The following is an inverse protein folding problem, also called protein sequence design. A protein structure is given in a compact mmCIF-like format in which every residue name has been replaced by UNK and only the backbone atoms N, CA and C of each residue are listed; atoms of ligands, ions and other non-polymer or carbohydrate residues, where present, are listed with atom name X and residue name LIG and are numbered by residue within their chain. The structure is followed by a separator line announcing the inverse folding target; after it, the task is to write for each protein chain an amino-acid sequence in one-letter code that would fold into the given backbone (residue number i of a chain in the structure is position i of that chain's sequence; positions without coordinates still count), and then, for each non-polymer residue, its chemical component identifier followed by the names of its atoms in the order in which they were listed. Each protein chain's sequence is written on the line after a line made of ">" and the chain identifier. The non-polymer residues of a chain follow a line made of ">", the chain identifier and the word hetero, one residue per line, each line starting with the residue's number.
data_IF_118263086522
#
_entry.id   IF_118263086522
#
_cell.length_a   1.000
_cell.length_b   1.000
_cell.length_c   1.000
_cell.angle_alpha   90.00
_cell.angle_beta   90.00
_cell.angle_gamma   90.00
#
_symmetry.space_group_name_H-M   'P 1'
#
loop_
_entity.id
_entity.type
_entity.pdbx_description
1 polymer ?
#
# COMPACT_ATOMS: atom_id res chain seq x y z
N UNK A 1 -1.27 -14.69 2.91
CA UNK A 1 -1.89 -15.02 4.36
C UNK A 1 -1.21 -13.98 5.57
N UNK A 2 -1.83 -13.76 6.15
CA UNK A 2 -1.05 -12.74 7.32
C UNK A 2 -1.42 -13.17 8.58
N UNK A 3 -1.20 -13.97 9.79
CA UNK A 3 -1.66 -14.25 11.66
C UNK A 3 -1.83 -12.62 11.88
N UNK A 4 -2.56 -12.94 13.08
CA UNK A 4 -3.04 -11.10 13.48
C UNK A 4 -1.84 -11.37 14.40
N UNK A 5 -1.50 -12.19 15.27
CA UNK A 5 0.13 -12.04 15.68
C UNK A 5 0.99 -11.21 14.98
N UNK A 6 1.08 -11.65 13.95
CA UNK A 6 2.28 -10.58 13.00
C UNK A 6 2.07 -9.31 12.35
N UNK A 7 0.27 -9.02 12.45
CA UNK A 7 0.19 -7.74 12.00
C UNK A 7 0.37 -6.74 13.64
N UNK A 8 -0.18 -7.73 14.49
CA UNK A 8 0.06 -7.05 15.93
C UNK A 8 1.43 -6.48 16.22
N UNK A 9 2.49 -7.75 15.79
CA UNK A 9 3.76 -7.48 16.04
C UNK A 9 4.55 -6.32 15.64
N UNK A 10 4.36 -6.63 13.92
CA UNK A 10 4.49 -5.10 13.15
C UNK A 10 3.80 -3.01 13.49
N UNK A 11 2.49 -3.23 14.41
CA UNK A 11 1.90 -2.70 14.68
C UNK A 11 2.67 -2.01 15.89
N UNK A 12 3.10 -2.89 16.24
CA UNK A 12 3.95 -2.86 17.91
C UNK A 12 5.32 -2.55 18.17
N UNK A 13 5.87 -2.43 17.13
CA UNK A 13 7.31 -2.54 16.70
C UNK A 13 7.41 -0.86 16.31
N UNK A 14 6.47 -0.21 15.40
CA UNK A 14 6.49 0.79 14.97
C UNK A 14 5.96 1.70 15.97
N UNK A 15 5.46 1.16 17.01
CA UNK A 15 4.42 2.17 18.21
C UNK A 15 3.11 2.43 17.40
N UNK A 16 2.44 2.10 16.49
CA UNK A 16 0.86 2.52 15.48
C UNK A 16 0.22 1.79 16.45
N UNK A 17 0.38 0.72 17.04
CA UNK A 17 -0.41 -0.18 17.64
C UNK A 17 -1.34 0.98 18.95
N UNK A 18 -2.64 0.78 18.99
CA UNK A 18 -3.10 1.67 20.32
C UNK A 18 -4.11 0.16 20.91
N UNK A 19 -4.87 0.06 20.29
CA UNK A 19 -5.72 -1.39 21.07
C UNK A 19 -6.58 -2.23 20.17
N UNK A 20 -6.89 -3.26 20.76
CA UNK A 20 -7.96 -4.26 20.16
C UNK A 20 -9.73 -3.98 20.56
N UNK A 21 -10.82 -3.48 19.99
CA UNK A 21 -12.19 -3.35 20.58
C UNK A 21 -12.90 -4.46 19.85
N UNK A 22 -13.34 -4.94 20.68
CA UNK A 22 -14.58 -5.80 19.97
C UNK A 22 -16.01 -5.82 20.88
N UNK A 23 -16.86 -5.31 20.18
CA UNK A 23 -18.24 -4.73 20.72
C UNK A 23 -18.37 -4.16 21.80
N UNK A 24 -16.82 -3.10 21.91
CA UNK A 24 -17.08 -2.28 23.13
C UNK A 24 -16.54 -2.55 23.87
N UNK A 25 -15.29 -3.68 23.97
CA UNK A 25 -14.83 -4.32 25.21
C UNK A 25 -13.25 -4.10 24.54
N UNK A 26 -12.39 -4.03 25.55
CA UNK A 26 -10.76 -4.66 24.74
C UNK A 26 -10.32 -5.72 25.39
N UNK A 27 -9.98 -6.12 23.78
CA UNK A 27 -9.77 -7.42 23.74
C UNK A 27 -8.01 -7.80 23.81
N UNK A 28 -7.57 -8.89 24.40
CA UNK A 28 -6.15 -8.85 24.26
C UNK A 28 -5.56 -10.12 23.96
N UNK A 29 -6.49 -11.00 23.73
CA UNK A 29 -6.35 -12.15 23.08
C UNK A 29 -6.99 -13.19 22.06
N UNK A 30 -6.33 -12.89 21.00
CA UNK A 30 -6.88 -13.50 19.61
C UNK A 30 -5.79 -14.64 19.39
N UNK A 31 -6.55 -15.99 19.18
CA UNK A 31 -5.73 -17.18 18.76
C UNK A 31 -6.37 -17.46 17.54
N UNK A 32 -5.29 -17.95 16.57
CA UNK A 32 -5.86 -18.61 14.78
C UNK A 32 -7.20 -17.74 14.48
N UNK A 33 -6.73 -16.31 14.07
CA UNK A 33 -7.15 -15.39 13.35
C UNK A 33 -6.33 -15.11 11.80
N UNK A 34 -6.23 -15.64 10.55
CA UNK A 34 -5.75 -15.72 9.60
C UNK A 34 -6.39 -14.75 8.48
N UNK A 35 -5.62 -13.68 7.73
CA UNK A 35 -6.46 -13.02 7.18
C UNK A 35 -5.69 -13.33 5.75
N UNK A 36 -6.31 -13.78 4.86
CA UNK A 36 -6.25 -14.42 3.37
C UNK A 36 -6.07 -13.36 2.50
N UNK A 37 -6.64 -12.09 2.62
CA UNK A 37 -6.21 -10.61 1.43
C UNK A 37 -6.17 -10.09 2.70
N UNK A 38 -5.99 -8.41 2.22
CA UNK A 38 -5.78 -7.17 2.97
C UNK A 38 -6.84 -6.32 1.31
N UNK A 39 -7.65 -5.30 2.19
CA UNK A 39 -8.33 -4.37 1.14
C UNK A 39 -8.53 -2.88 1.91
N UNK A 40 -8.63 -2.27 1.38
CA UNK A 40 -8.77 -0.74 1.53
C UNK A 40 -10.42 -0.44 0.23
N UNK A 41 -10.90 -0.84 -0.22
CA UNK A 41 -12.22 -0.95 -0.95
C UNK A 41 -13.14 -2.21 -0.55
N UNK A 42 -14.27 -1.36 -0.18
CA UNK A 42 -15.22 -2.21 0.32
C UNK A 42 -16.05 -3.53 -0.30
N UNK A 43 -16.08 -3.00 -1.83
CA UNK A 43 -16.27 -3.80 -3.03
C UNK A 43 -15.21 -5.20 -3.69
N UNK A 44 -14.56 -4.73 -2.75
CA UNK A 44 -13.14 -6.27 -2.69
C UNK A 44 -13.09 -6.96 -1.20
N UNK A 45 -14.11 -6.21 -0.31
CA UNK A 45 -14.16 -7.19 1.21
C UNK A 45 -15.15 -8.50 1.02
N UNK A 46 -13.93 -9.22 1.55
CA UNK A 46 -14.53 -11.24 1.83
C UNK A 46 -14.37 -11.41 3.36
N UNK A 47 -14.67 -12.67 3.53
CA UNK A 47 -14.84 -13.32 4.97
C UNK A 47 -13.36 -13.06 5.73
N UNK A 48 -12.66 -13.32 5.20
CA UNK A 48 -11.17 -13.30 5.76
C UNK A 48 -10.05 -12.48 5.09
N UNK A 49 -11.04 -11.24 4.84
CA UNK A 49 -10.04 -9.72 4.32
C UNK A 49 -10.11 -9.34 5.88
N UNK A 50 -8.65 -8.91 6.10
CA UNK A 50 -8.55 -7.59 7.26
C UNK A 50 -8.62 -6.02 6.06
N UNK A 51 -9.50 -5.32 6.58
CA UNK A 51 -9.99 -4.12 6.17
C UNK A 51 -9.59 -2.66 6.55
N UNK A 52 -8.82 -2.03 5.85
CA UNK A 52 -8.16 -0.58 6.38
C UNK A 52 -9.33 0.82 6.40
N UNK A 53 -9.86 1.26 6.89
CA UNK A 53 -10.44 1.88 7.24
C UNK A 53 -9.59 3.55 7.12
N UNK A 54 -9.41 3.71 5.45
CA UNK A 54 -8.63 5.06 5.55
C UNK A 54 -9.39 6.22 4.36
N UNK A 55 -8.72 7.48 4.76
CA UNK A 55 -9.48 8.57 3.89
C UNK A 55 -10.08 9.38 4.74
N UNK A 56 -10.19 10.88 4.43
CA UNK A 56 -11.30 11.65 4.56
C UNK A 56 -12.54 11.97 3.95
N UNK A 57 -12.77 10.80 3.03
CA UNK A 57 -14.08 10.63 2.47
C UNK A 57 -14.68 9.31 3.08
N UNK A 58 -14.19 8.98 3.97
CA UNK A 58 -14.80 7.32 3.89
C UNK A 58 -15.94 7.90 4.81
N UNK A 59 -16.72 6.65 4.75
CA UNK A 59 -18.12 6.63 5.36
C UNK A 59 -18.53 5.26 5.87
N UNK A 60 -19.35 5.19 6.83
CA UNK A 60 -19.56 3.79 7.68
C UNK A 60 -20.28 3.58 7.26
N UNK A 61 -20.97 3.58 6.46
CA UNK A 61 -21.91 2.89 5.21
C UNK A 61 -20.78 2.01 3.97
N UNK A 62 -19.62 1.96 4.23
CA UNK A 62 -18.96 1.46 3.17
C UNK A 62 -18.47 0.37 4.37
N UNK A 63 -17.88 0.22 5.38
CA UNK A 63 -17.92 -0.65 6.51
C UNK A 63 -19.02 -1.71 6.72
N UNK A 64 -20.23 -1.44 6.73
CA UNK A 64 -21.34 -1.69 6.71
C UNK A 64 -21.56 -2.45 5.53
N UNK A 65 -21.78 -1.82 4.42
CA UNK A 65 -21.74 -2.80 3.06
C UNK A 65 -20.23 -3.93 3.07
N UNK A 66 -19.05 -3.76 3.54
CA UNK A 66 -18.32 -4.87 3.86
C UNK A 66 -18.45 -5.54 4.46
N UNK A 67 -19.37 -5.54 5.64
CA UNK A 67 -19.68 -6.48 6.65
C UNK A 67 -21.20 -8.04 6.03
N UNK A 68 -21.41 -6.87 5.32
CA UNK A 68 -22.75 -7.24 4.80
C UNK A 68 -22.28 -8.68 3.54
N UNK A 69 -21.08 -7.92 3.37
CA UNK A 69 -19.91 -9.37 2.64
C UNK A 69 -19.28 -10.51 3.11
N UNK A 70 -19.37 -10.39 4.47
CA UNK A 70 -18.74 -11.19 5.25
C UNK A 70 -17.23 -10.46 5.76
N UNK A 71 -16.88 -9.58 6.15
CA UNK A 71 -15.72 -8.89 6.70
C UNK A 71 -15.98 -9.15 7.99
N UNK A 72 -15.10 -9.76 8.57
CA UNK A 72 -14.79 -10.02 10.61
C UNK A 72 -13.57 -9.32 10.85
N UNK A 73 -13.31 -8.12 10.44
CA UNK A 73 -12.14 -7.77 11.00
C UNK A 73 -11.77 -6.15 10.40
N UNK A 74 -11.52 -5.44 10.70
CA UNK A 74 -10.89 -3.94 10.23
C UNK A 74 -9.77 -3.24 10.99
N UNK A 75 -9.52 -2.38 10.71
CA UNK A 75 -7.86 -1.28 11.26
C UNK A 75 -8.48 0.25 10.87
N UNK A 76 -8.26 1.16 11.84
CA UNK A 76 -9.25 2.26 12.05
C UNK A 76 -8.29 2.81 12.91
N UNK A 77 -8.23 4.26 12.45
CA UNK A 77 -7.90 5.20 13.91
C UNK A 77 -8.66 5.43 14.98
N UNK A 78 -10.13 5.06 14.55
CA UNK A 78 -11.08 4.85 16.12
C UNK A 78 -11.93 3.83 15.55
N UNK A 79 -12.93 3.17 16.94
CA UNK A 79 -13.53 2.37 16.57
C UNK A 79 -15.36 3.36 15.92
N UNK A 80 -15.56 2.20 15.06
CA UNK A 80 -16.51 2.51 14.15
C UNK A 80 -18.28 2.01 14.74
N UNK A 81 -18.10 1.52 15.64
CA UNK A 81 -19.22 1.31 16.60
C UNK A 81 -19.91 0.24 14.98
N UNK A 82 -19.40 -1.08 14.69
CA UNK A 82 -19.93 -1.72 13.41
C UNK A 82 -20.14 -3.11 14.44
N UNK A 83 -20.10 -3.29 15.44
CA UNK A 83 -20.40 -4.61 16.24
C UNK A 83 -19.01 -5.97 15.94
N UNK A 84 -18.02 -5.34 14.95
CA UNK A 84 -16.92 -6.51 14.62
C UNK A 84 -15.75 -5.98 15.49
N UNK A 85 -14.51 -6.77 15.69
CA UNK A 85 -13.16 -6.19 16.19
C UNK A 85 -12.87 -5.52 15.06
N UNK A 86 -12.09 -4.37 15.88
CA UNK A 86 -11.13 -3.08 15.26
C UNK A 86 -9.78 -3.35 16.10
N UNK A 87 -9.13 -3.59 14.90
CA UNK A 87 -7.18 -2.79 15.67
C UNK A 87 -7.00 -1.31 15.37
N UNK A 88 -7.24 -0.65 16.52
CA UNK A 88 -7.40 0.61 16.68
C UNK A 88 -5.66 1.00 16.62
N UNK A 89 -5.46 1.77 15.42
CA UNK A 89 -3.98 2.23 15.22
C UNK A 89 -3.80 3.68 15.27
N UNK A 90 -2.90 4.43 15.28
CA UNK A 90 -2.21 6.08 15.24
C UNK A 90 -1.90 6.20 14.13
N UNK A 91 -1.80 6.00 12.97
CA UNK A 91 -1.87 6.44 11.96
C UNK A 91 -1.92 4.69 11.09
N UNK A 92 -3.18 5.07 10.19
CA UNK A 92 -3.55 4.41 9.19
C UNK A 92 -3.26 4.13 8.04
N UNK A 93 -2.87 4.89 7.44
CA UNK A 93 -1.61 4.83 6.35
C UNK A 93 -0.47 4.46 6.71
N UNK A 94 0.35 4.63 7.94
CA UNK A 94 1.68 3.87 7.81
C UNK A 94 1.87 2.41 8.33
N UNK A 95 0.34 2.14 9.36
CA UNK A 95 -0.13 0.97 9.61
C UNK A 95 -0.79 -0.16 8.19
N UNK A 96 -1.09 0.05 7.17
CA UNK A 96 -1.77 -0.23 5.54
C UNK A 96 -0.49 -0.37 4.99
N UNK A 97 0.67 0.40 4.77
CA UNK A 97 1.83 0.12 4.05
C UNK A 97 2.67 -0.87 4.59
N UNK A 98 3.29 -1.12 6.14
CA UNK A 98 3.93 -1.60 6.77
C UNK A 98 3.19 -3.19 6.59
N UNK A 99 2.08 -3.32 7.02
CA UNK A 99 1.14 -5.07 6.69
C UNK A 99 1.56 -4.92 5.56
N UNK A 100 0.66 -4.25 4.35
CA UNK A 100 0.69 -4.65 3.14
C UNK A 100 2.49 -5.21 2.44
N UNK A 101 3.80 -4.55 3.17
CA UNK A 101 4.90 -4.95 2.85
C UNK A 101 4.86 -6.82 3.40
N UNK A 102 4.65 -7.01 4.36
CA UNK A 102 4.59 -8.38 5.36
C UNK A 102 3.56 -9.13 4.16
N UNK A 103 2.18 -8.64 4.12
CA UNK A 103 1.79 -9.62 3.51
C UNK A 103 2.01 -10.23 2.22
N UNK A 104 2.37 -8.89 1.48
CA UNK A 104 3.08 -9.65 -0.26
C UNK A 104 4.49 -10.11 0.12
N UNK A 105 4.94 -10.41 1.39
CA UNK A 105 6.05 -11.24 1.37
C UNK A 105 7.32 -10.27 1.39
N UNK A 106 7.37 -9.30 1.46
CA UNK A 106 8.71 -7.66 1.67
C UNK A 106 9.10 -7.74 0.19
N UNK A 107 8.64 -7.46 -0.78
CA UNK A 107 9.05 -7.83 -2.72
C UNK A 107 9.93 -6.55 -2.56
N UNK A 108 9.91 -5.41 -1.56
CA UNK A 108 10.79 -4.66 -1.61
C UNK A 108 12.33 -4.93 -1.72
N UNK A 109 12.48 -6.11 -1.09
CA UNK A 109 13.66 -6.52 -0.77
C UNK A 109 14.41 -7.74 -2.36
N UNK A 110 13.49 -7.89 -2.84
CA UNK A 110 13.88 -8.37 -3.74
C UNK A 110 13.94 -7.88 -5.23
N UNK A 111 13.55 -6.23 -5.51
CA UNK A 111 14.05 -5.67 -6.10
C UNK A 111 14.87 -4.67 -5.97
N UNK A 112 15.76 -4.01 -7.00
CA UNK A 112 16.04 -2.90 -7.05
C UNK A 112 15.70 -1.59 -7.47
N UNK A 113 15.24 -0.69 -6.01
CA UNK A 113 13.98 0.13 -6.51
C UNK A 113 14.57 1.74 -6.98
N UNK A 114 13.83 1.91 -8.12
CA UNK A 114 14.26 3.47 -8.71
C UNK A 114 13.03 4.24 -8.57
N UNK A 115 13.62 5.66 -8.09
CA UNK A 115 12.47 6.80 -7.66
C UNK A 115 12.71 7.59 -8.40
N UNK A 116 11.80 7.98 -9.18
CA UNK A 116 11.84 9.64 -10.00
C UNK A 116 10.41 10.44 -9.71
N UNK A 117 11.05 11.69 -8.67
CA UNK A 117 10.17 13.16 -7.80
C UNK A 117 10.82 14.18 -8.62
N UNK A 118 9.86 15.27 -8.47
CA UNK A 118 9.30 16.52 -8.70
C UNK A 118 8.23 16.77 -9.89
N UNK A 119 8.63 18.10 -9.77
CA UNK A 119 6.71 18.70 -10.65
C UNK A 119 6.67 18.30 -11.81
N UNK A 120 7.96 18.26 -12.50
CA UNK A 120 8.38 17.88 -14.18
C UNK A 120 8.50 16.81 -14.82
N UNK A 121 8.53 16.16 -15.76
CA UNK A 121 9.62 15.22 -16.12
C UNK A 121 9.80 13.77 -15.79
N UNK A 122 9.12 13.18 -14.21
CA UNK A 122 9.25 12.20 -13.91
C UNK A 122 8.97 10.80 -15.07
N UNK A 123 8.02 10.88 -15.44
CA UNK A 123 7.43 10.12 -17.05
C UNK A 123 8.58 9.97 -17.58
N UNK A 124 9.01 10.56 -18.54
CA UNK A 124 10.12 10.93 -18.94
C UNK A 124 11.23 10.12 -18.75
N UNK A 125 11.69 10.63 -17.22
CA UNK A 125 12.77 9.93 -16.45
C UNK A 125 12.59 8.83 -16.64
N UNK A 126 11.49 8.06 -16.10
CA UNK A 126 11.53 6.78 -15.85
C UNK A 126 11.17 5.79 -17.56
N UNK A 127 11.06 6.35 -18.17
CA UNK A 127 11.11 5.93 -19.44
C UNK A 127 12.57 5.77 -20.10
N UNK A 128 13.03 6.69 -19.80
CA UNK A 128 14.92 6.50 -20.30
C UNK A 128 15.08 5.56 -19.24
N UNK A 129 15.07 5.44 -17.97
CA UNK A 129 15.74 4.63 -17.26
C UNK A 129 15.05 3.13 -17.56
N UNK A 130 13.82 3.10 -17.62
CA UNK A 130 13.34 1.38 -18.41
C UNK A 130 14.20 1.13 -19.48
N UNK A 131 14.24 2.22 -20.64
CA UNK A 131 14.77 1.30 -21.70
C UNK A 131 16.46 1.34 -21.38
N UNK A 132 17.03 2.33 -20.98
CA UNK A 132 18.58 2.11 -20.53
C UNK A 132 18.21 0.43 -19.98
N UNK A 133 18.09 0.39 -18.41
CA UNK A 133 17.99 -1.24 -17.90
C UNK A 133 17.56 -2.46 -18.50
N UNK A 134 16.52 -1.86 -19.07
CA UNK A 134 15.92 -3.03 -19.99
C UNK A 134 16.74 -3.50 -21.32
N UNK A 135 17.77 -3.85 -21.31
CA UNK A 135 19.31 -3.60 -22.18
C UNK A 135 19.97 -4.76 -21.55
N UNK A 136 20.06 -4.97 -20.58
CA UNK A 136 20.76 -5.82 -19.41
C UNK A 136 20.50 -6.08 -18.42
N UNK A 137 18.98 -5.46 -17.98
CA UNK A 137 18.45 -6.15 -16.45
C UNK A 137 16.90 -6.47 -17.15
N UNK A 138 16.40 -6.81 -15.99
CA UNK A 138 14.63 -6.99 -16.64
C UNK A 138 13.82 -6.21 -15.55
N UNK A 139 13.66 -4.77 -16.19
CA UNK A 139 12.90 -3.75 -14.86
C UNK A 139 11.91 -4.13 -15.40
N UNK A 140 10.93 -3.71 -14.21
CA UNK A 140 9.22 -3.53 -14.22
C UNK A 140 9.63 -1.78 -13.85
N UNK A 141 7.83 -1.48 -14.38
CA UNK A 141 7.58 -0.15 -14.34
C UNK A 141 6.62 0.54 -13.89
N UNK A 142 6.51 1.43 -12.44
CA UNK A 142 5.42 1.91 -12.66
C UNK A 142 5.05 3.33 -13.21
N UNK A 143 4.35 3.67 -13.55
CA UNK A 143 4.47 5.40 -14.26
C UNK A 143 2.71 5.86 -14.72
N UNK A 144 2.84 6.98 -14.66
CA UNK A 144 1.62 7.48 -14.85
C UNK A 144 0.58 7.15 -16.68
N UNK A 145 1.65 7.13 -17.22
CA UNK A 145 0.85 6.88 -18.74
C UNK A 145 1.05 5.53 -18.95
N UNK A 146 2.04 4.07 -18.45
CA UNK A 146 1.93 2.63 -18.49
C UNK A 146 2.61 2.71 -17.38
N UNK A 147 2.22 1.35 -16.84
CA UNK A 147 2.62 0.39 -15.96
C UNK A 147 3.33 -0.68 -16.42
N UNK A 148 4.00 -1.89 -16.25
CA UNK A 148 4.36 -2.98 -16.63
C UNK A 148 5.07 -3.70 -15.88
N UNK A 149 4.68 -5.03 -15.36
CA UNK A 149 5.41 -5.80 -14.40
C UNK A 149 5.68 -7.14 -14.68
N UNK A 150 5.85 -7.36 -16.05
CA UNK A 150 6.00 -8.55 -16.56
C UNK A 150 7.18 -8.03 -18.02
N UNK A 151 7.32 -6.90 -18.31
CA UNK A 151 7.95 -6.35 -19.33
C UNK A 151 7.76 -6.24 -20.67
N UNK A 152 6.21 -7.25 -21.04
CA UNK A 152 5.12 -7.70 -22.04
C UNK A 152 4.05 -6.59 -21.97
N UNK A 153 3.84 -6.52 -21.28
CA UNK A 153 2.08 -6.26 -20.82
C UNK A 153 2.16 -4.95 -20.47
N UNK A 154 1.41 -3.37 -21.25
CA UNK A 154 1.92 -2.45 -20.49
C UNK A 154 0.04 -1.80 -20.52
N UNK A 155 -0.27 -1.20 -19.22
CA UNK A 155 -1.42 -1.02 -18.34
C UNK A 155 -1.55 0.51 -17.81
N UNK A 156 -2.45 1.31 -18.13
CA UNK A 156 -2.66 2.46 -17.19
C UNK A 156 -2.50 2.67 -16.10
N UNK A 157 -1.93 2.66 -15.41
CA UNK A 157 -2.36 2.91 -13.79
C UNK A 157 -3.26 3.83 -13.45
N UNK A 158 -4.06 3.87 -12.47
CA UNK A 158 -5.22 4.79 -11.41
C UNK A 158 -4.64 6.03 -11.22
N UNK A 159 -3.29 5.81 -10.47
CA UNK A 159 -2.61 6.77 -9.96
C UNK A 159 -0.90 6.93 -10.29
N UNK A 160 -0.34 8.01 -10.47
CA UNK A 160 0.99 8.09 -10.29
C UNK A 160 1.80 7.45 -9.34
N UNK A 161 1.29 7.19 -8.13
CA UNK A 161 2.23 6.25 -7.43
C UNK A 161 0.35 5.60 -6.69
N UNK A 162 0.66 4.63 -6.64
CA UNK A 162 -0.36 3.33 -6.43
C UNK A 162 -0.76 3.85 -4.77
N UNK A 163 -1.55 3.41 -4.09
CA UNK A 163 -1.33 3.03 -2.81
C UNK A 163 -1.38 1.81 -2.44
N UNK A 164 -0.50 2.10 -1.12
CA UNK A 164 0.65 1.42 -0.77
C UNK A 164 0.17 -0.29 -0.59
N UNK A 165 -0.96 -0.38 -0.71
CA UNK A 165 -1.68 -1.95 -1.17
C UNK A 165 -1.29 -2.27 -2.13
N UNK A 166 -2.17 -1.53 -3.33
CA UNK A 166 -1.74 -1.87 -4.46
C UNK A 166 -0.07 -1.85 -5.06
N UNK A 167 0.27 -0.79 -4.19
CA UNK A 167 1.89 -0.74 -4.78
C UNK A 167 2.44 -2.05 -4.85
N UNK A 168 2.17 -2.45 -2.87
CA UNK A 168 2.74 -3.69 -2.86
C UNK A 168 2.53 -5.10 -3.56
N UNK A 169 1.14 -4.97 -4.26
CA UNK A 169 0.97 -6.25 -4.62
C UNK A 169 1.52 -6.37 -6.12
N UNK A 170 1.36 -5.32 -6.31
CA UNK A 170 2.32 -4.94 -7.88
C UNK A 170 3.92 -5.30 -8.07
N UNK A 171 4.53 -5.04 -7.03
CA UNK A 171 5.77 -5.36 -6.44
C UNK A 171 5.85 -7.00 -6.41
N UNK A 172 5.08 -7.79 -5.82
CA UNK A 172 5.40 -8.86 -5.57
C UNK A 172 4.95 -9.55 -7.13
N UNK A 173 3.67 -8.82 -7.85
CA UNK A 173 3.98 -9.57 -9.05
C UNK A 173 4.99 -9.41 -9.97
N UNK A 174 5.61 -8.14 -9.86
CA UNK A 174 7.01 -8.03 -10.59
C UNK A 174 8.17 -8.96 -10.24
N UNK A 175 8.03 -9.42 -8.96
CA UNK A 175 9.29 -10.55 -8.56
C UNK A 175 8.44 -11.85 -8.85
N UNK A 176 7.24 -12.22 -8.79
CA UNK A 176 7.01 -13.26 -9.46
C UNK A 176 7.30 -13.43 -11.17
N UNK A 177 7.02 -12.71 -11.46
CA UNK A 177 7.54 -12.12 -13.04
C UNK A 177 9.18 -12.45 -13.27
N UNK A 178 9.94 -12.64 -12.21
CA UNK A 178 11.47 -12.68 -12.31
C UNK A 178 11.94 -11.82 -13.04
N UNK A 179 11.31 -10.07 -12.19
CA UNK A 179 11.88 -8.53 -12.54
C UNK A 179 13.03 -8.31 -11.61
N UNK A 180 14.12 -7.84 -11.77
CA UNK A 180 15.37 -7.41 -10.62
C UNK A 180 15.11 -6.19 -10.42
N UNK A 181 14.29 -5.46 -10.98
CA UNK A 181 14.58 -3.37 -10.81
C UNK A 181 13.53 -3.12 -10.90
N UNK A 182 12.39 -2.18 -9.98
CA UNK A 182 11.41 -1.26 -10.19
C UNK A 182 11.60 0.19 -10.67
N UNK A 183 11.19 0.39 -11.58
CA UNK A 183 11.45 2.14 -11.90
C UNK A 183 10.15 2.46 -11.26
N UNK A 184 9.99 3.53 -10.36
CA UNK A 184 8.85 4.35 -10.43
C UNK A 184 8.66 5.70 -10.08
N UNK A 185 7.50 6.18 -10.48
CA UNK A 185 7.54 7.65 -10.50
C UNK A 185 6.97 7.97 -9.16
N UNK A 186 7.33 8.61 -8.35
CA UNK A 186 7.00 8.78 -6.70
C UNK A 186 6.45 10.25 -6.92
N UNK A 187 5.23 10.72 -6.51
CA UNK A 187 4.24 12.51 -6.25
C UNK A 187 4.82 12.60 -4.99
N UNK A 188 4.88 13.98 -4.92
CA UNK A 188 4.85 14.89 -3.96
C UNK A 188 4.03 14.67 -2.82
N UNK A 189 2.48 14.35 -3.22
CA UNK A 189 1.49 13.41 -2.84
C UNK A 189 1.83 11.80 -1.62
N UNK A 190 2.81 11.28 -3.00
CA UNK A 190 2.90 10.37 -1.86
C UNK A 190 3.75 9.88 -0.80
N UNK A 191 4.67 10.77 -0.65
CA UNK A 191 4.66 11.20 0.88
C UNK A 191 3.95 11.80 1.65
N UNK A 192 3.75 12.26 1.19
CA UNK A 192 2.64 13.23 2.31
C UNK A 192 1.50 11.87 2.58
N UNK A 193 1.28 11.62 1.57
CA UNK A 193 0.05 10.42 2.68
C UNK A 193 0.42 8.79 2.63
N UNK A 194 1.75 8.94 2.52
CA UNK A 194 2.69 7.74 3.12
C UNK A 194 2.17 6.37 2.20
N UNK A 195 1.89 6.70 0.89
CA UNK A 195 1.98 5.39 -0.17
C UNK A 195 3.11 4.90 -0.16
N UNK A 196 4.19 5.44 -0.20
CA UNK A 196 5.58 5.00 -0.07
C UNK A 196 6.56 4.66 1.56
N UNK A 197 5.48 5.01 2.25
CA UNK A 197 6.00 4.64 3.69
C UNK A 197 7.05 2.87 4.27
N UNK A 198 7.95 3.40 4.98
CA UNK A 198 8.64 2.04 4.50
C UNK A 198 9.55 1.78 3.90
N UNK A 199 9.59 2.29 2.63
CA UNK A 199 10.24 1.82 1.64
C UNK A 199 11.96 2.47 1.62
N UNK A 200 12.63 2.35 0.86
CA UNK A 200 14.15 2.34 1.14
C UNK A 200 14.44 2.73 -0.48
N UNK A 201 14.89 3.27 -1.31
CA UNK A 201 14.98 3.63 -2.74
C UNK A 201 16.82 3.35 -2.70
N UNK A 202 17.20 2.35 -3.76
CA UNK A 202 18.40 2.53 -4.16
C UNK A 202 18.67 3.33 -4.50
N UNK A 203 17.81 3.89 -5.59
CA UNK A 203 18.27 5.54 -6.35
C UNK A 203 16.87 6.16 -6.46
N UNK A 204 17.50 7.63 -5.78
CA UNK A 204 16.44 8.05 -5.33
C UNK A 204 16.59 9.81 -6.40
N UNK A 205 15.87 10.50 -7.81
CA UNK A 205 16.43 10.93 -8.56
C UNK A 205 14.99 12.21 -8.00
N UNK A 206 16.07 13.32 -7.54
CA UNK A 206 14.53 14.31 -7.63
C UNK A 206 15.31 15.65 -9.19
N UNK A 207 14.32 15.82 -9.71
CA UNK A 207 13.95 16.18 -11.21
C UNK A 207 14.36 17.59 -10.87
N UNK A 208 13.11 18.31 -10.31
CA UNK A 208 13.04 20.04 -9.79
C UNK A 208 11.92 20.15 -9.66
N UNK A 209 11.63 21.20 -8.97
CA UNK A 209 10.80 21.72 -8.14
C UNK A 209 10.19 23.15 -9.14
N UNK A 210 8.74 23.50 -9.13
CA UNK A 210 8.05 24.42 -9.67
C UNK A 210 6.53 24.52 -8.79
N UNK A 211 5.83 25.74 -8.94
CA UNK A 211 5.11 25.93 -7.97
C UNK A 211 3.71 25.04 -8.74
N UNK A 212 3.41 24.50 -8.36
CA UNK A 212 2.54 23.15 -8.91
C UNK A 212 1.27 22.09 -7.81
N UNK A 213 0.33 21.83 -8.23
CA UNK A 213 -0.82 21.88 -7.67
C UNK A 213 -0.34 22.20 -5.89
N UNK A 214 -1.21 23.40 -5.99
CA UNK A 214 -1.30 24.44 -4.74
C UNK A 214 -2.87 24.39 -4.50
N UNK A 215 -2.72 23.59 -3.66
CA UNK A 215 -4.33 23.44 -3.64
C UNK A 215 -4.78 22.95 -1.54
N UNK A 216 -5.91 23.29 -1.39
CA UNK A 216 -6.19 22.14 -0.43
C UNK A 216 -5.76 20.97 -0.50
N UNK A 217 -5.09 20.07 0.56
CA UNK A 217 -4.99 18.46 0.24
C UNK A 217 -6.04 17.90 0.94
#
# INVERSE_FOLDING_TARGET
>A
MIKIETVLDILKKDGLFREIINQGHYHYHFSNVIFDSICYDSRKAQENSLFFVKGAAFKKDFLLSAIEQGLGWYVAEQDYEVGIPVIVVSDIKKAMSLIAMEFYGNPQEKLKLLAFTGTKGKTTAAYFAYNILNQQHRPAMLSTMNTTLDGKTFFKSALTTPESIDLFDMMAQAVKNGRTHLIMEVSSQAYLVKRVYGLTFDVGVFLNISPDHIGPI
#
